data_IF_678944031320
#
_entry.id   IF_678944031320
#
_cell.length_a   1.000
_cell.length_b   1.000
_cell.length_c   1.000
_cell.angle_alpha   90.00
_cell.angle_beta   90.00
_cell.angle_gamma   90.00
#
_symmetry.space_group_name_H-M   'P 1'
#
loop_
_entity.id
_entity.type
_entity.pdbx_description
1 polymer ?
#
# COMPACT_ATOMS: atom_id res chain seq x y z
N UNK A 1 -14.55 38.62 -9.14
CA UNK A 1 -14.85 37.92 -7.66
C UNK A 1 -13.48 36.99 -7.04
N UNK A 2 -13.09 37.76 -6.26
CA UNK A 2 -11.98 37.29 -5.50
C UNK A 2 -12.29 36.00 -4.34
N UNK A 3 -12.20 34.82 -4.34
CA UNK A 3 -12.43 33.81 -3.47
C UNK A 3 -11.60 34.67 -2.06
N UNK A 4 -12.45 34.79 -1.06
CA UNK A 4 -12.35 35.62 0.58
C UNK A 4 -11.22 34.01 0.92
N UNK A 5 -9.85 34.38 0.71
CA UNK A 5 -9.04 33.26 1.63
C UNK A 5 -9.53 33.53 3.09
N UNK A 6 -10.07 32.54 3.58
CA UNK A 6 -10.90 32.23 4.40
C UNK A 6 -9.62 31.70 5.16
N UNK A 7 -8.91 32.12 6.38
CA UNK A 7 -7.95 32.25 7.10
C UNK A 7 -8.25 31.24 7.98
N UNK A 8 -8.13 30.28 8.21
CA UNK A 8 -7.91 29.47 9.16
C UNK A 8 -7.34 29.57 10.46
N UNK A 9 -7.94 29.67 11.53
CA UNK A 9 -7.55 30.37 12.92
C UNK A 9 -7.00 28.72 13.83
N UNK A 10 -5.83 28.28 13.37
CA UNK A 10 -5.07 27.10 13.88
C UNK A 10 -4.26 28.00 15.13
N UNK A 11 -4.16 27.23 15.83
CA UNK A 11 -3.07 27.49 17.39
C UNK A 11 -2.02 26.96 16.82
N UNK A 12 -0.69 27.93 16.77
CA UNK A 12 0.50 27.75 16.85
C UNK A 12 1.28 26.82 17.29
N UNK A 13 1.00 26.06 18.12
CA UNK A 13 1.26 24.43 19.15
C UNK A 13 0.81 23.23 18.46
N UNK A 14 -0.35 23.55 17.66
CA UNK A 14 -0.89 22.10 17.34
C UNK A 14 -0.16 21.41 16.62
N UNK A 15 0.59 22.45 16.05
CA UNK A 15 1.58 21.25 14.54
C UNK A 15 2.35 20.66 14.96
N UNK A 16 3.44 21.35 16.35
CA UNK A 16 4.19 20.05 17.36
C UNK A 16 3.55 19.51 18.07
N UNK A 17 2.15 19.36 18.69
CA UNK A 17 1.19 17.95 18.92
C UNK A 17 1.19 17.44 18.06
N UNK A 18 0.55 17.75 17.04
CA UNK A 18 0.78 16.63 16.18
C UNK A 18 1.64 16.00 15.49
N UNK A 19 3.03 16.29 15.31
CA UNK A 19 4.36 16.06 15.42
C UNK A 19 4.48 15.05 16.37
N UNK A 20 4.39 15.05 17.60
CA UNK A 20 4.61 14.38 18.60
C UNK A 20 3.70 13.33 18.62
N UNK A 21 2.49 13.37 18.23
CA UNK A 21 1.59 12.15 18.08
C UNK A 21 2.20 11.18 17.27
N UNK A 22 1.98 11.81 15.97
CA UNK A 22 2.91 11.27 15.06
C UNK A 22 3.97 10.26 14.94
N UNK A 23 4.71 10.94 15.31
CA UNK A 23 6.36 9.95 16.18
C UNK A 23 5.63 9.10 16.79
N UNK A 24 4.32 9.03 17.51
CA UNK A 24 4.34 8.00 18.45
C UNK A 24 3.71 6.75 17.99
N UNK A 25 2.79 6.93 16.84
CA UNK A 25 2.36 6.16 16.26
C UNK A 25 2.97 5.31 15.18
N UNK A 26 3.75 5.90 14.41
CA UNK A 26 4.80 5.38 13.41
C UNK A 26 6.03 5.21 14.07
N UNK A 27 6.44 5.13 15.46
CA UNK A 27 7.71 4.95 15.62
C UNK A 27 7.23 3.41 15.73
N UNK A 28 5.93 2.85 15.66
CA UNK A 28 5.47 0.92 15.97
C UNK A 28 5.76 0.78 14.56
N UNK A 29 6.16 -0.74 14.28
CA UNK A 29 5.48 -1.29 12.50
C UNK A 29 4.08 -0.92 12.44
N UNK A 30 3.55 -0.46 11.24
CA UNK A 30 2.12 0.06 10.76
C UNK A 30 1.59 -1.22 10.52
N UNK A 31 0.14 -0.93 11.04
CA UNK A 31 -0.90 -2.47 11.33
C UNK A 31 -1.99 -1.60 10.61
N UNK A 32 -2.94 -3.01 10.92
CA UNK A 32 -4.63 -2.37 10.58
C UNK A 32 -5.47 -1.65 10.94
N UNK A 33 -4.88 -0.88 12.47
CA UNK A 33 -5.61 -0.06 12.73
C UNK A 33 -4.52 1.58 12.79
N UNK A 34 -3.29 1.67 12.39
CA UNK A 34 -2.15 2.39 11.88
C UNK A 34 -3.46 4.10 11.69
N UNK A 35 -4.07 3.73 10.71
CA UNK A 35 -4.64 5.00 9.45
C UNK A 35 -6.00 4.99 10.84
N UNK A 36 -6.33 4.23 11.21
CA UNK A 36 -7.99 4.68 12.18
C UNK A 36 -7.01 5.69 13.15
N UNK A 37 -6.18 5.05 14.05
CA UNK A 37 -5.09 5.60 14.89
C UNK A 37 -5.10 7.34 14.45
N UNK A 38 -4.86 7.21 13.38
CA UNK A 38 -3.72 8.55 12.13
C UNK A 38 -5.04 9.57 12.55
N UNK A 39 -6.34 9.46 12.17
CA UNK A 39 -7.37 9.30 12.03
C UNK A 39 -8.00 10.40 13.15
N UNK A 40 -7.87 9.51 14.34
CA UNK A 40 -8.12 9.89 15.57
C UNK A 40 -7.00 11.16 15.87
N UNK A 41 -6.01 11.24 16.26
CA UNK A 41 -4.83 11.90 16.11
C UNK A 41 -5.65 13.19 15.49
N UNK A 42 -6.00 13.20 14.32
CA UNK A 42 -6.41 14.44 13.89
C UNK A 42 -7.40 15.49 14.42
N UNK A 43 -8.45 14.03 14.47
CA UNK A 43 -9.58 14.40 15.05
C UNK A 43 -9.43 15.07 16.47
N UNK A 44 -8.22 14.82 17.52
CA UNK A 44 -7.97 15.41 18.93
C UNK A 44 -7.16 16.36 18.56
N UNK A 45 -6.31 16.78 16.90
CA UNK A 45 -5.58 18.03 17.38
C UNK A 45 -6.34 18.68 16.54
N UNK A 46 -7.71 18.73 16.28
CA UNK A 46 -8.67 19.88 15.51
C UNK A 46 -9.35 20.21 16.55
N UNK A 47 -10.07 20.17 17.45
CA UNK A 47 -10.82 20.17 18.70
C UNK A 47 -12.41 20.03 18.32
N UNK A 48 -12.42 18.94 17.19
CA UNK A 48 -13.65 17.99 16.50
C UNK A 48 -14.26 19.11 15.69
N UNK A 49 -13.71 20.02 15.59
CA UNK A 49 -13.48 20.93 13.90
C UNK A 49 -13.57 20.36 12.93
N UNK A 50 -14.66 19.80 12.21
CA UNK A 50 -14.59 19.53 10.80
C UNK A 50 -13.55 20.03 9.53
N UNK A 51 -13.70 21.33 9.52
CA UNK A 51 -12.55 21.88 8.65
C UNK A 51 -11.39 22.38 9.09
N UNK A 52 -10.83 22.32 10.63
CA UNK A 52 -9.31 21.75 10.87
C UNK A 52 -8.71 20.61 10.32
N UNK A 53 -9.76 19.57 10.87
CA UNK A 53 -9.70 17.88 10.48
C UNK A 53 -9.52 17.41 8.85
N UNK A 54 -10.54 18.63 7.91
CA UNK A 54 -10.08 18.09 6.74
C UNK A 54 -9.42 19.47 5.87
N UNK A 55 -8.14 19.94 6.72
CA UNK A 55 -7.03 20.64 6.21
C UNK A 55 -5.96 19.53 6.67
N UNK A 56 -5.82 18.97 7.39
CA UNK A 56 -5.03 18.14 7.97
C UNK A 56 -5.10 17.12 7.04
N UNK A 57 -6.23 16.63 6.91
CA UNK A 57 -5.88 15.31 5.82
C UNK A 57 -5.27 15.55 4.02
N UNK A 58 -6.14 16.86 4.04
CA UNK A 58 -5.71 17.46 2.49
C UNK A 58 -3.86 17.30 2.90
N UNK A 59 -3.52 18.00 3.84
CA UNK A 59 -2.36 18.19 3.86
C UNK A 59 -1.46 16.88 3.89
N UNK A 60 -1.77 16.13 5.00
CA UNK A 60 -0.84 14.96 4.99
C UNK A 60 -1.03 13.67 4.25
N UNK A 61 -2.13 13.88 3.79
CA UNK A 61 -2.51 12.12 2.61
C UNK A 61 -2.24 12.56 1.54
N UNK A 62 -2.68 13.99 1.14
CA UNK A 62 -2.19 14.44 -0.43
C UNK A 62 -1.12 15.56 -0.11
N UNK A 63 -0.34 16.07 0.64
CA UNK A 63 0.66 16.68 0.12
C UNK A 63 0.35 17.99 0.17
N UNK A 64 -1.03 18.53 0.10
CA UNK A 64 -1.80 20.06 -0.29
C UNK A 64 -2.06 20.84 0.70
N UNK A 65 -1.83 21.86 0.55
CA UNK A 65 -1.92 23.15 1.72
C UNK A 65 -3.13 24.08 0.85
N UNK A 66 -4.36 23.73 1.54
CA UNK A 66 -5.37 24.52 1.43
C UNK A 66 -5.94 26.33 1.46
N UNK A 67 -4.82 26.19 2.38
CA UNK A 67 -4.62 27.97 2.99
C UNK A 67 -3.13 28.02 3.35
N UNK A 68 -3.51 29.33 3.33
CA UNK A 68 -2.22 30.39 3.34
C UNK A 68 -1.90 30.41 4.83
N UNK A 69 -0.91 29.78 5.01
CA UNK A 69 -0.17 30.43 6.87
C UNK A 69 0.89 30.91 6.94
N UNK A 70 1.37 31.25 8.16
CA UNK A 70 2.64 32.08 8.40
C UNK A 70 3.56 31.13 7.86
N UNK A 71 4.69 32.08 7.81
CA UNK A 71 6.43 31.67 7.20
C UNK A 71 6.59 30.66 8.16
N UNK A 72 6.57 30.51 9.45
CA UNK A 72 6.70 29.38 10.27
C UNK A 72 6.35 27.86 10.08
N UNK A 73 5.19 28.11 10.76
CA UNK A 73 3.70 27.46 10.65
C UNK A 73 3.86 26.20 9.09
N UNK A 74 3.56 27.64 7.98
CA UNK A 74 3.95 26.70 6.59
C UNK A 74 5.22 25.68 6.47
N UNK A 75 6.85 25.95 7.13
CA UNK A 75 7.77 25.20 7.59
C UNK A 75 7.86 24.17 8.46
N UNK A 76 7.05 24.10 9.31
CA UNK A 76 6.28 23.40 10.22
C UNK A 76 5.10 22.18 9.44
N UNK A 77 4.23 22.55 8.65
CA UNK A 77 3.31 21.76 7.57
C UNK A 77 4.33 21.31 6.64
N UNK A 78 5.35 21.54 5.78
CA UNK A 78 6.22 20.87 4.84
C UNK A 78 7.05 19.48 5.72
N UNK A 79 7.58 20.09 6.95
CA UNK A 79 8.44 19.02 7.50
C UNK A 79 7.39 17.97 7.83
N UNK A 80 6.14 17.85 8.51
CA UNK A 80 5.38 16.83 8.21
C UNK A 80 4.50 16.00 7.64
N UNK A 81 4.90 16.90 6.25
CA UNK A 81 4.44 16.12 5.00
C UNK A 81 5.67 15.47 4.47
N UNK A 82 6.80 16.04 4.55
CA UNK A 82 7.62 15.46 3.92
C UNK A 82 8.58 13.87 4.82
N UNK A 83 7.75 14.15 6.13
CA UNK A 83 8.27 13.23 7.54
C UNK A 83 7.08 11.74 7.01
N UNK A 84 5.63 12.08 7.18
CA UNK A 84 4.90 10.92 7.71
C UNK A 84 3.89 10.94 5.96
N UNK A 85 3.79 11.72 4.94
CA UNK A 85 2.61 11.20 4.21
C UNK A 85 3.41 10.23 3.81
N UNK A 86 4.17 9.38 3.01
CA UNK A 86 4.34 7.88 3.08
C UNK A 86 3.87 7.25 4.03
N UNK A 87 4.38 7.30 5.13
CA UNK A 87 3.88 6.38 6.36
C UNK A 87 2.32 6.57 6.04
N UNK A 88 1.47 7.67 6.34
CA UNK A 88 0.43 7.47 6.31
C UNK A 88 -0.25 6.93 5.28
N UNK A 89 -0.10 7.23 3.44
CA UNK A 89 0.08 6.21 2.63
C UNK A 89 -0.21 5.03 2.75
N UNK A 90 1.32 4.43 3.54
CA UNK A 90 1.50 2.72 3.56
C UNK A 90 0.15 2.35 4.41
N UNK A 91 0.18 3.12 5.59
CA UNK A 91 -1.18 2.43 6.67
C UNK A 91 -2.31 2.14 6.24
N UNK A 92 -2.39 3.45 5.03
CA UNK A 92 -4.21 3.35 4.66
C UNK A 92 -3.93 2.54 3.37
N UNK A 93 -2.98 2.09 2.65
CA UNK A 93 -3.09 0.76 2.21
C UNK A 93 -2.73 -0.30 2.37
N UNK A 94 -2.36 -0.51 3.85
CA UNK A 94 -2.30 -1.69 4.52
C UNK A 94 -3.92 -1.76 5.26
N UNK A 95 -4.40 -0.93 5.82
CA UNK A 95 -5.70 -1.11 5.93
C UNK A 95 -6.87 -1.52 4.89
N UNK A 96 -6.70 -0.83 3.77
CA UNK A 96 -7.63 -1.49 2.72
C UNK A 96 -7.68 -2.65 2.07
N UNK A 97 -6.21 -3.10 1.90
CA UNK A 97 -5.44 -4.24 1.28
C UNK A 97 -4.11 -4.82 1.60
N UNK A 98 -3.88 -4.71 2.95
CA UNK A 98 -2.38 -5.42 3.52
C UNK A 98 -2.70 -6.53 3.20
N UNK A 99 -3.60 -7.72 3.19
CA UNK A 99 -3.21 -8.93 3.05
C UNK A 99 -3.27 -9.76 1.43
N UNK A 100 -2.89 -8.48 0.40
CA UNK A 100 -2.47 -9.07 -0.70
C UNK A 100 -1.33 -8.71 -0.94
N UNK A 101 -1.30 -9.71 -2.07
CA UNK A 101 0.33 -10.01 -2.25
C UNK A 101 0.98 -8.73 -2.84
N UNK A 102 2.42 -8.44 -2.04
CA UNK A 102 2.83 -6.97 -3.09
C UNK A 102 4.47 -7.70 -3.83
N UNK A 103 5.08 -8.65 -2.90
CA UNK A 103 6.33 -8.94 -3.85
C UNK A 103 7.11 -10.32 -3.63
N UNK A 104 7.06 -10.87 -4.83
CA UNK A 104 7.42 -12.26 -4.64
C UNK A 104 9.43 -12.63 -4.83
N UNK A 105 10.04 -13.30 -4.32
CA UNK A 105 11.42 -13.82 -4.58
C UNK A 105 11.84 -15.03 -4.51
N UNK A 106 12.28 -15.83 -5.70
CA UNK A 106 12.44 -17.13 -5.77
C UNK A 106 13.76 -17.26 -5.80
N UNK A 107 14.70 -18.31 -4.85
CA UNK A 107 16.46 -19.02 -4.59
C UNK A 107 16.05 -19.88 -5.31
N UNK A 108 17.25 -20.12 -6.46
CA UNK A 108 17.15 -22.02 -7.09
C UNK A 108 18.28 -22.22 -6.08
N UNK A 109 17.98 -23.48 -5.60
CA UNK A 109 19.04 -24.40 -5.08
C UNK A 109 18.93 -25.85 -5.46
N UNK A 110 19.87 -26.52 -5.84
CA UNK A 110 19.86 -27.92 -5.78
C UNK A 110 20.44 -29.21 -4.65
N UNK A 111 19.71 -29.15 -3.63
CA UNK A 111 19.50 -30.62 -2.93
C UNK A 111 19.59 -31.82 -3.20
N UNK A 112 20.35 -32.99 -2.87
CA UNK A 112 20.05 -34.70 -3.04
C UNK A 112 19.32 -35.02 -4.57
N UNK A 113 20.05 -33.81 -5.89
CA UNK A 113 19.59 -34.35 -7.08
C UNK A 113 18.26 -33.64 -7.39
N UNK A 114 17.68 -32.86 -6.62
CA UNK A 114 16.41 -32.52 -6.67
C UNK A 114 16.93 -30.97 -7.16
N UNK A 115 16.06 -30.31 -8.10
CA UNK A 115 16.06 -28.56 -8.34
C UNK A 115 14.93 -28.05 -7.30
N UNK A 116 15.43 -27.34 -6.59
CA UNK A 116 13.95 -26.56 -5.08
C UNK A 116 14.15 -25.32 -5.50
N UNK A 117 12.82 -24.61 -5.23
CA UNK A 117 12.57 -23.24 -4.86
C UNK A 117 12.75 -22.50 -3.19
N UNK A 118 13.80 -21.95 -3.12
CA UNK A 118 13.21 -20.85 -1.91
C UNK A 118 12.46 -19.88 -1.86
N UNK A 119 11.10 -19.42 -2.15
CA UNK A 119 10.29 -18.70 -2.51
C UNK A 119 9.86 -18.05 -1.09
N UNK A 120 10.01 -16.79 -1.18
CA UNK A 120 9.85 -15.63 -0.15
C UNK A 120 8.22 -14.56 -0.94
N UNK A 121 7.11 -14.85 -0.19
CA UNK A 121 6.12 -14.26 -0.59
C UNK A 121 5.96 -12.98 0.44
N UNK A 122 5.98 -11.58 0.26
CA UNK A 122 5.79 -10.80 1.12
C UNK A 122 4.16 -10.02 1.11
N UNK A 123 3.81 -9.35 2.05
CA UNK A 123 2.44 -8.86 1.69
C UNK A 123 2.34 -7.74 1.74
N UNK A 124 1.18 -6.38 1.57
CA UNK A 124 1.44 -4.53 1.17
C UNK A 124 1.22 -4.76 3.32
N UNK A 125 1.29 -5.43 3.81
CA UNK A 125 1.36 -5.19 5.12
C UNK A 125 2.98 -5.68 5.80
N UNK A 126 3.65 -6.38 5.23
CA UNK A 126 4.85 -6.28 4.96
C UNK A 126 5.25 -7.63 5.56
N UNK A 127 3.97 -8.49 6.09
CA UNK A 127 4.31 -9.92 6.70
C UNK A 127 4.76 -10.83 5.52
N UNK A 128 5.84 -11.70 5.85
CA UNK A 128 6.26 -12.68 4.99
C UNK A 128 6.02 -14.24 4.94
N UNK A 129 5.50 -14.78 4.11
CA UNK A 129 5.82 -16.22 4.24
C UNK A 129 6.61 -17.13 3.30
N UNK A 130 7.54 -17.95 3.80
CA UNK A 130 9.01 -18.99 3.05
C UNK A 130 7.74 -20.29 2.49
N UNK A 131 7.86 -20.32 1.21
CA UNK A 131 7.38 -21.27 0.50
C UNK A 131 8.57 -22.38 0.16
N UNK A 132 8.73 -23.24 -0.01
CA UNK A 132 9.50 -24.22 -0.73
C UNK A 132 9.00 -25.04 -1.43
N UNK A 133 9.22 -25.17 -2.35
CA UNK A 133 8.78 -25.53 -4.08
C UNK A 133 10.03 -26.98 -4.46
N UNK A 134 9.63 -27.89 -5.46
CA UNK A 134 10.33 -28.46 -5.96
C UNK A 134 9.54 -28.65 -7.52
N UNK A 135 10.37 -28.68 -8.81
CA UNK A 135 9.46 -28.32 -9.75
C UNK A 135 8.37 -29.05 -9.63
N UNK A 136 7.97 -30.01 -9.57
CA UNK A 136 6.79 -31.08 -9.39
C UNK A 136 5.36 -30.07 -8.62
N UNK A 137 5.84 -29.40 -7.83
CA UNK A 137 4.90 -28.70 -6.79
C UNK A 137 4.88 -27.61 -6.95
N UNK A 138 5.90 -26.44 -7.90
CA UNK A 138 5.75 -25.65 -8.61
C UNK A 138 4.73 -25.49 -10.09
N UNK A 139 4.77 -27.41 -10.46
CA UNK A 139 3.59 -27.09 -11.83
C UNK A 139 2.29 -27.31 -11.31
N UNK A 140 1.65 -27.64 -10.08
CA UNK A 140 0.58 -27.55 -9.68
C UNK A 140 -0.10 -26.53 -8.73
N UNK A 141 1.26 -25.67 -8.42
CA UNK A 141 0.60 -24.78 -8.35
C UNK A 141 0.66 -23.64 -9.27
N UNK A 142 1.08 -23.68 -10.65
CA UNK A 142 1.04 -22.88 -12.02
C UNK A 142 -0.33 -23.34 -12.22
N UNK A 143 -0.72 -24.94 -12.23
CA UNK A 143 -2.21 -25.31 -12.48
C UNK A 143 -3.34 -24.92 -11.68
N UNK A 144 -3.00 -24.45 -10.90
CA UNK A 144 -4.01 -24.07 -9.87
C UNK A 144 -4.31 -22.92 -9.84
N UNK A 145 -3.04 -21.65 -10.02
CA UNK A 145 -3.36 -20.49 -10.46
C UNK A 145 -4.22 -20.25 -11.76
N UNK A 146 -4.29 -20.98 -12.62
CA UNK A 146 -4.86 -20.96 -14.01
C UNK A 146 -6.14 -21.59 -13.62
N UNK A 147 -6.50 -22.56 -12.86
CA UNK A 147 -7.76 -22.49 -12.58
C UNK A 147 -8.49 -21.62 -12.35
N UNK A 148 -8.24 -20.91 -11.33
CA UNK A 148 -8.35 -19.39 -10.70
C UNK A 148 -9.00 -18.58 -11.78
N UNK A 149 -7.92 -18.62 -12.83
CA UNK A 149 -8.09 -17.54 -14.26
C UNK A 149 -9.28 -18.36 -14.97
N UNK A 150 -9.65 -19.46 -14.78
CA UNK A 150 -10.49 -19.98 -15.46
C UNK A 150 -11.94 -20.28 -14.87
N UNK A 151 -11.98 -20.10 -13.33
CA UNK A 151 -13.05 -19.46 -12.64
C UNK A 151 -13.81 -18.20 -12.81
N UNK A 152 -12.52 -17.12 -12.92
CA UNK A 152 -12.65 -15.90 -13.35
C UNK A 152 -13.35 -15.19 -14.37
N UNK A 153 -12.70 -16.37 -15.46
CA UNK A 153 -13.93 -15.94 -16.96
C UNK A 153 -15.29 -16.20 -16.96
N UNK A 154 -15.54 -17.19 -15.83
CA UNK A 154 -16.92 -17.47 -15.82
C UNK A 154 -17.87 -16.50 -15.07
N UNK A 155 -17.07 -15.39 -14.26
CA UNK A 155 -17.92 -14.53 -13.75
C UNK A 155 -18.08 -12.86 -14.75
N UNK A 156 -19.09 -12.42 -14.99
CA UNK A 156 -19.09 -11.36 -15.37
C UNK A 156 -17.75 -9.81 -15.60
N UNK A 157 -17.48 -10.03 -13.84
CA UNK A 157 -16.64 -8.95 -13.70
C UNK A 157 -15.25 -9.75 -13.79
N UNK A 158 -15.09 -11.05 -13.32
CA UNK A 158 -13.51 -11.24 -13.99
C UNK A 158 -13.29 -11.29 -15.25
N UNK A 159 -14.78 -12.01 -16.07
CA UNK A 159 -13.76 -11.62 -17.68
C UNK A 159 -13.38 -10.41 -18.10
N UNK A 160 -14.27 -9.21 -17.32
CA UNK A 160 -14.12 -7.93 -18.07
C UNK A 160 -12.33 -7.81 -17.20
N UNK A 161 -11.83 -8.09 -16.12
CA UNK A 161 -10.46 -8.03 -15.31
C UNK A 161 -9.50 -8.97 -16.46
N UNK A 162 -9.75 -9.84 -17.15
CA UNK A 162 -9.03 -10.75 -17.65
C UNK A 162 -8.77 -9.97 -19.25
N UNK A 163 -9.70 -9.45 -19.60
CA UNK A 163 -9.82 -8.55 -20.98
C UNK A 163 -8.70 -7.22 -20.61
N UNK A 164 -8.49 -6.78 -19.57
CA UNK A 164 -7.92 -5.46 -19.58
C UNK A 164 -6.55 -6.21 -19.43
N UNK A 165 -5.98 -7.78 -18.90
CA UNK A 165 -4.62 -8.01 -18.74
C UNK A 165 -4.65 -9.21 -20.12
N UNK A 166 -4.92 -8.48 -21.14
CA UNK A 166 -4.43 -9.37 -22.24
C UNK A 166 -3.44 -9.78 -22.47
N UNK A 167 -2.60 -8.88 -22.54
CA UNK A 167 -0.76 -8.89 -23.00
C UNK A 167 0.00 -9.74 -21.84
N UNK A 168 -0.20 -9.52 -20.66
CA UNK A 168 0.10 -10.55 -19.69
C UNK A 168 -0.39 -11.77 -19.49
N UNK A 169 -1.35 -12.49 -20.60
CA UNK A 169 -2.00 -13.76 -20.48
C UNK A 169 -1.25 -14.18 -22.05
N UNK A 170 -1.01 -13.22 -22.95
CA UNK A 170 -0.25 -13.70 -24.20
C UNK A 170 1.47 -13.91 -23.97
N UNK A 171 1.78 -13.36 -22.63
CA UNK A 171 3.00 -13.28 -22.20
C UNK A 171 3.15 -14.84 -21.29
N UNK A 172 1.87 -15.18 -20.75
CA UNK A 172 1.88 -16.38 -19.96
C UNK A 172 2.13 -17.60 -21.42
N UNK A 173 1.36 -17.77 -22.55
CA UNK A 173 1.82 -18.14 -23.01
C UNK A 173 2.87 -18.51 -24.13
N UNK A 174 3.66 -17.24 -24.12
CA UNK A 174 4.74 -17.59 -24.73
C UNK A 174 6.08 -18.28 -23.38
N UNK A 175 5.88 -17.96 -22.61
CA UNK A 175 6.69 -18.96 -21.54
C UNK A 175 6.32 -20.33 -21.30
N UNK A 176 4.99 -20.87 -22.00
CA UNK A 176 4.69 -21.88 -21.81
C UNK A 176 5.20 -22.92 -23.01
N UNK A 177 5.00 -22.29 -24.47
CA UNK A 177 5.58 -22.83 -25.43
C UNK A 177 7.09 -22.38 -25.50
N UNK A 178 8.01 -21.77 -24.89
CA UNK A 178 9.28 -22.07 -24.64
C UNK A 178 9.51 -23.13 -23.65
N UNK A 179 8.88 -23.18 -22.40
CA UNK A 179 9.29 -24.61 -21.76
C UNK A 179 9.32 -25.79 -22.30
N UNK A 180 7.82 -25.63 -22.95
CA UNK A 180 7.79 -26.47 -23.49
C UNK A 180 8.36 -27.39 -24.88
N UNK A 181 8.82 -26.25 -25.69
CA UNK A 181 10.34 -26.64 -26.47
C UNK A 181 11.45 -27.59 -26.05
N UNK A 182 11.91 -27.06 -24.91
CA UNK A 182 12.65 -27.30 -24.25
C UNK A 182 13.01 -28.21 -23.30
N UNK A 183 11.88 -29.37 -23.31
CA UNK A 183 11.45 -30.59 -22.85
C UNK A 183 11.98 -31.81 -23.79
#
# INVERSE_FOLDING_TARGET
MAAKSQTLEINDNVFLVLEGNLKRIFATPIGYTTFREFQNVVFNCSDDQQEHATFFFEMLINGRLTHELPAEQKQACQSLIAEFMMPIRVAKDVHERGEFINFITSDMLTQQERCVFLNRLSRVDGQEFLLMTDVQNTCHLIRHLLARLLEAQKNPVGEKNLQEIQEDVLSLKHHFEELEKSL
#
